data_IF_273761545417
#
_entry.id   IF_273761545417
#
_cell.length_a   1.000
_cell.length_b   1.000
_cell.length_c   1.000
_cell.angle_alpha   90.00
_cell.angle_beta   90.00
_cell.angle_gamma   90.00
#
_symmetry.space_group_name_H-M   'P 1'
#
loop_
_entity.id
_entity.type
_entity.pdbx_description
1 polymer ?
#
# COMPACT_ATOMS: atom_id res chain seq x y z
N UNK A 1 -21.55 12.01 -20.72
CA UNK A 1 -20.87 11.60 -20.21
C UNK A 1 -21.25 10.63 -19.04
N UNK A 2 -20.79 9.18 -19.48
CA UNK A 2 -22.08 8.25 -19.03
C UNK A 2 -20.94 7.65 -16.92
N UNK A 3 -21.89 7.85 -16.50
CA UNK A 3 -21.73 7.80 -14.92
C UNK A 3 -21.92 5.87 -14.36
N UNK A 4 -20.29 5.80 -14.18
CA UNK A 4 -20.62 3.88 -13.41
C UNK A 4 -21.03 4.07 -12.14
N UNK A 5 -22.05 3.14 -11.69
CA UNK A 5 -22.07 2.91 -10.69
C UNK A 5 -21.03 2.39 -9.57
N UNK A 6 -21.34 2.32 -8.60
CA UNK A 6 -20.27 1.62 -7.38
C UNK A 6 -19.72 0.38 -7.88
N UNK A 7 -20.91 -0.88 -8.49
CA UNK A 7 -20.29 -2.37 -8.85
C UNK A 7 -19.98 -1.94 -10.45
N UNK A 8 -20.35 -1.06 -10.89
CA UNK A 8 -19.55 -1.18 -12.26
C UNK A 8 -18.00 -0.45 -12.10
N UNK A 9 -17.84 0.00 -11.26
CA UNK A 9 -16.58 0.80 -11.14
C UNK A 9 -15.59 0.17 -10.55
N UNK A 10 -15.99 -1.11 -9.77
CA UNK A 10 -15.28 -1.89 -8.52
C UNK A 10 -15.22 -3.36 -9.64
N UNK A 11 -16.09 -3.13 -10.92
CA UNK A 11 -16.08 -4.47 -11.49
C UNK A 11 -14.87 -4.12 -13.02
N UNK A 12 -15.08 -2.78 -13.17
CA UNK A 12 -13.83 -2.05 -14.13
C UNK A 12 -12.88 -2.72 -13.92
N UNK A 13 -12.81 -1.80 -12.17
CA UNK A 13 -11.41 -1.79 -11.71
C UNK A 13 -10.87 -3.05 -11.68
N UNK A 14 -11.19 -4.18 -11.43
CA UNK A 14 -11.07 -5.13 -11.31
C UNK A 14 -10.59 -6.26 -12.70
N UNK A 15 -11.15 -5.83 -13.67
CA UNK A 15 -11.06 -5.99 -15.19
C UNK A 15 -9.46 -5.38 -15.70
N UNK A 16 -9.52 -3.94 -15.13
CA UNK A 16 -8.23 -2.87 -15.15
C UNK A 16 -6.82 -3.97 -14.63
N UNK A 17 -7.13 -4.31 -13.32
CA UNK A 17 -5.86 -4.95 -12.73
C UNK A 17 -5.34 -6.50 -13.67
N UNK A 18 -6.27 -6.90 -14.10
CA UNK A 18 -6.05 -8.26 -15.25
C UNK A 18 -5.43 -7.89 -16.30
N UNK A 19 -5.74 -6.69 -17.27
CA UNK A 19 -5.11 -5.89 -17.68
C UNK A 19 -4.17 -5.64 -17.50
N UNK A 20 -3.85 -5.22 -16.32
CA UNK A 20 -2.29 -5.19 -16.08
C UNK A 20 -0.65 -6.22 -15.65
N UNK A 21 -1.82 -7.17 -15.15
CA UNK A 21 -1.39 -8.19 -15.37
C UNK A 21 -0.82 -8.84 -16.44
N UNK A 22 -1.78 -8.92 -17.64
CA UNK A 22 -1.35 -9.13 -19.09
C UNK A 22 -0.40 -8.36 -19.44
N UNK A 23 -0.45 -6.90 -19.50
CA UNK A 23 0.78 -6.15 -19.81
C UNK A 23 1.85 -6.94 -19.56
N UNK A 24 2.06 -6.51 -18.28
CA UNK A 24 3.37 -7.10 -17.27
C UNK A 24 3.66 -8.56 -18.09
N UNK A 25 3.07 -9.70 -18.57
CA UNK A 25 3.65 -10.93 -18.66
C UNK A 25 3.75 -10.38 -20.56
N UNK A 26 3.34 -9.69 -21.40
CA UNK A 26 3.68 -9.50 -22.60
C UNK A 26 4.89 -8.41 -22.90
N UNK A 27 5.05 -7.03 -21.76
CA UNK A 27 5.79 -6.40 -22.23
C UNK A 27 7.05 -6.72 -20.93
N UNK A 28 7.94 -7.37 -21.18
CA UNK A 28 9.16 -7.60 -20.23
C UNK A 28 9.63 -6.74 -19.39
N UNK A 29 10.09 -5.47 -20.04
CA UNK A 29 10.27 -4.09 -18.44
C UNK A 29 9.20 -3.23 -17.83
N UNK A 30 8.28 -3.95 -18.13
CA UNK A 30 7.13 -3.75 -16.73
C UNK A 30 6.99 -4.36 -15.90
N UNK A 31 7.34 -5.71 -16.18
CA UNK A 31 7.69 -6.61 -15.20
C UNK A 31 9.44 -6.41 -14.41
N UNK A 32 10.11 -6.08 -15.32
CA UNK A 32 11.60 -5.98 -14.59
C UNK A 32 12.24 -4.82 -13.77
N UNK A 33 11.04 -3.95 -13.96
CA UNK A 33 10.85 -2.55 -13.67
C UNK A 33 10.31 -2.57 -12.40
N UNK A 34 9.73 -3.72 -11.89
CA UNK A 34 8.53 -3.77 -10.63
C UNK A 34 7.49 -3.11 -10.62
N UNK A 35 6.85 -2.96 -12.14
CA UNK A 35 5.84 -1.82 -11.43
C UNK A 35 4.47 -2.56 -11.51
N UNK A 36 3.58 -2.46 -10.72
CA UNK A 36 2.51 -3.19 -9.80
C UNK A 36 1.22 -3.56 -11.11
N UNK A 37 1.04 -4.37 -11.04
CA UNK A 37 -0.12 -4.63 -12.10
C UNK A 37 -1.35 -3.37 -12.23
N UNK A 38 -1.85 -3.04 -11.08
CA UNK A 38 -2.81 -2.23 -10.64
C UNK A 38 -2.42 -0.76 -11.65
N UNK A 39 -1.02 -0.34 -11.31
CA UNK A 39 -0.61 0.88 -11.92
C UNK A 39 -0.55 0.78 -13.50
N UNK A 40 -0.64 -0.17 -13.96
CA UNK A 40 -0.25 -0.18 -15.43
C UNK A 40 -1.65 -0.28 -15.98
N UNK A 41 -2.47 -1.35 -15.55
CA UNK A 41 -3.98 -1.23 -15.92
C UNK A 41 -4.08 0.47 -15.57
N UNK A 42 -4.20 0.55 -14.74
CA UNK A 42 -4.62 2.20 -14.26
C UNK A 42 -3.93 3.36 -15.07
N UNK A 43 -2.52 3.05 -15.96
CA UNK A 43 -2.34 4.23 -16.54
C UNK A 43 -2.70 3.89 -17.74
N UNK A 44 -2.98 2.80 -18.29
CA UNK A 44 -3.93 2.50 -19.89
C UNK A 44 -4.76 3.58 -19.90
N UNK A 45 -6.16 3.12 -18.42
CA UNK A 45 -6.91 3.75 -18.42
C UNK A 45 -6.79 5.42 -18.44
N UNK A 46 -5.94 5.99 -17.56
CA UNK A 46 -5.87 7.32 -17.47
C UNK A 46 -5.39 7.87 -18.75
N UNK A 47 -4.61 7.12 -19.83
CA UNK A 47 -3.89 7.19 -21.04
C UNK A 47 -5.24 7.76 -21.81
N UNK A 48 -6.16 6.77 -21.99
CA UNK A 48 -7.39 6.56 -22.42
C UNK A 48 -8.30 7.72 -22.22
N UNK A 49 -8.48 7.67 -21.15
CA UNK A 49 -9.40 9.07 -20.75
C UNK A 49 -9.14 10.20 -20.72
N UNK A 50 -7.37 10.63 -20.93
CA UNK A 50 -6.83 11.82 -21.35
C UNK A 50 -6.99 12.02 -22.99
N UNK A 51 -6.83 10.78 -24.15
CA UNK A 51 -7.11 11.42 -25.10
C UNK A 51 -8.70 11.69 -25.43
N UNK A 52 -9.71 10.78 -24.38
CA UNK A 52 -10.93 11.62 -25.09
C UNK A 52 -11.23 13.03 -24.73
N UNK A 53 -10.76 13.28 -23.54
CA UNK A 53 -10.72 14.44 -22.93
C UNK A 53 -10.35 15.92 -23.44
N UNK A 54 -9.04 15.19 -24.28
CA UNK A 54 -8.32 16.34 -25.31
C UNK A 54 -9.01 16.33 -26.70
N UNK A 55 -10.59 15.52 -26.65
CA UNK A 55 -11.24 15.91 -27.95
C UNK A 55 -12.85 16.41 -27.42
N UNK A 56 -12.86 16.68 -26.24
CA UNK A 56 -13.95 17.28 -25.34
C UNK A 56 -14.52 16.91 -24.70
N UNK A 57 -14.79 15.21 -25.22
CA UNK A 57 -16.03 14.36 -24.12
C UNK A 57 -14.92 13.98 -23.19
N UNK A 58 -15.76 14.41 -22.11
CA UNK A 58 -15.47 13.33 -21.04
C UNK A 58 -15.92 12.26 -20.72
N UNK A 59 -15.41 11.16 -20.69
CA UNK A 59 -16.20 9.76 -21.11
C UNK A 59 -17.39 9.18 -20.35
N UNK A 60 -16.84 9.24 -18.85
CA UNK A 60 -16.67 8.14 -17.92
C UNK A 60 -16.61 9.23 -16.75
N UNK A 61 -17.81 8.86 -15.70
CA UNK A 61 -17.00 9.44 -14.21
C UNK A 61 -17.47 7.94 -13.80
N UNK A 62 -16.60 7.88 -12.79
CA UNK A 62 -15.89 6.53 -11.57
C UNK A 62 -16.93 6.94 -10.29
N UNK A 63 -17.69 5.89 -9.64
CA UNK A 63 -18.07 5.89 -8.58
C UNK A 63 -16.81 5.57 -7.00
N UNK A 64 -16.40 6.27 -6.67
CA UNK A 64 -15.34 6.00 -5.35
C UNK A 64 -15.65 6.21 -4.21
N UNK A 65 -16.95 5.67 -4.25
CA UNK A 65 -17.64 5.32 -2.34
C UNK A 65 -17.14 4.55 -1.89
N UNK A 66 -16.90 3.05 -2.32
CA UNK A 66 -16.03 2.21 -1.89
C UNK A 66 -14.21 2.20 -1.61
N UNK A 67 -13.81 3.67 -2.57
CA UNK A 67 -12.09 3.52 -2.16
C UNK A 67 -11.79 3.68 -0.07
N UNK A 68 -13.00 4.77 0.38
CA UNK A 68 -12.11 4.48 1.43
C UNK A 68 -12.81 3.01 2.85
N UNK A 69 -13.90 2.85 2.51
CA UNK A 69 -13.88 1.36 3.07
C UNK A 69 -12.78 0.35 2.87
N UNK A 70 -12.57 -0.34 1.47
CA UNK A 70 -11.71 -0.85 0.90
C UNK A 70 -9.89 -0.30 1.80
N UNK A 71 -9.56 1.27 1.48
CA UNK A 71 -8.61 1.52 2.16
C UNK A 71 -8.57 1.50 3.52
N UNK A 72 -9.72 1.67 4.39
CA UNK A 72 -9.63 1.04 5.82
C UNK A 72 -9.94 -0.33 6.12
N UNK A 73 -10.24 -1.43 5.52
CA UNK A 73 -9.91 -2.78 5.38
C UNK A 73 -8.43 -3.25 5.25
N UNK A 74 -7.74 -2.80 4.10
CA UNK A 74 -6.38 -2.97 3.30
C UNK A 74 -5.66 -2.57 4.97
N UNK A 75 -5.96 -1.33 5.62
CA UNK A 75 -4.65 -0.62 6.72
C UNK A 75 -4.99 -1.52 7.89
N UNK A 76 -6.26 -1.84 8.09
CA UNK A 76 -6.49 -3.13 9.05
C UNK A 76 -6.10 -3.92 8.93
N UNK A 77 -5.98 -4.88 8.15
CA UNK A 77 -5.30 -6.11 7.83
C UNK A 77 -3.53 -6.19 8.01
N UNK A 78 -3.11 -4.51 8.13
CA UNK A 78 -1.48 -4.51 8.09
C UNK A 78 -1.36 -3.87 9.80
N UNK A 79 -2.53 -3.47 10.40
CA UNK A 79 -2.55 -4.16 11.83
C UNK A 79 -2.88 -5.21 12.20
N UNK A 80 -3.43 -5.96 12.05
CA UNK A 80 -3.36 -7.53 11.70
C UNK A 80 -2.48 -8.84 11.87
N UNK A 81 -1.23 -7.91 11.14
CA UNK A 81 0.29 -8.35 10.43
C UNK A 81 0.94 -7.91 12.04
N UNK A 82 0.78 -7.40 12.75
CA UNK A 82 1.45 -6.15 14.09
C UNK A 82 1.28 -6.85 15.28
N UNK A 83 2.56 -8.44 15.48
CA UNK A 83 2.36 -9.18 16.12
C UNK A 83 3.82 -8.29 17.28
N UNK A 84 3.12 -8.54 18.32
CA UNK A 84 4.04 -8.07 19.69
C UNK A 84 5.21 -9.46 19.92
N UNK A 85 4.95 -10.33 19.78
CA UNK A 85 5.62 -11.81 19.35
C UNK A 85 6.44 -11.40 18.60
N UNK A 86 6.47 -11.10 17.28
CA UNK A 86 7.45 -11.17 16.35
C UNK A 86 8.14 -9.70 16.72
N UNK A 87 7.59 -8.71 17.24
CA UNK A 87 8.69 -7.47 17.53
C UNK A 87 9.47 -7.83 18.73
N UNK A 88 9.09 -8.51 19.81
CA UNK A 88 10.05 -9.40 20.76
C UNK A 88 10.82 -10.08 20.10
N UNK A 89 10.89 -11.52 19.34
CA UNK A 89 12.26 -11.78 18.52
C UNK A 89 13.29 -11.24 18.06
N UNK A 90 12.71 -10.03 17.08
CA UNK A 90 13.15 -8.92 16.47
C UNK A 90 14.27 -7.92 17.35
N UNK A 91 13.64 -8.22 18.69
CA UNK A 91 14.88 -7.48 20.06
C UNK A 91 15.32 -5.89 19.45
N UNK A 92 16.43 -5.55 19.92
CA UNK A 92 16.97 -4.08 19.67
C UNK A 92 17.20 -3.86 18.32
N UNK A 93 17.05 -4.84 17.16
CA UNK A 93 17.65 -4.66 15.99
C UNK A 93 16.22 -3.96 15.31
N UNK A 94 14.75 -4.10 15.50
CA UNK A 94 13.78 -3.33 14.99
C UNK A 94 13.79 -2.02 15.66
N UNK A 95 14.31 -1.77 16.66
CA UNK A 95 14.20 -0.20 17.53
C UNK A 95 15.16 0.26 16.82
N UNK A 96 16.53 -0.28 16.76
CA UNK A 96 17.64 0.52 15.53
C UNK A 96 17.10 0.91 14.46
N UNK A 97 16.23 0.02 13.34
CA UNK A 97 16.10 0.08 12.10
C UNK A 97 15.01 0.92 12.01
N UNK A 98 13.60 0.94 13.56
CA UNK A 98 12.77 2.05 13.39
C UNK A 98 13.46 3.50 13.59
N UNK A 99 14.31 3.64 14.30
CA UNK A 99 14.95 4.56 15.06
C UNK A 99 15.33 5.43 13.74
N UNK A 100 16.39 4.63 12.69
CA UNK A 100 17.42 5.01 11.65
C UNK A 100 16.28 5.32 10.30
N UNK A 101 14.73 4.79 10.39
CA UNK A 101 13.96 4.80 9.36
C UNK A 101 13.32 6.41 9.70
N UNK A 102 12.81 6.65 10.81
CA UNK A 102 12.34 7.72 11.06
C UNK A 102 13.20 8.76 10.87
N UNK A 103 14.56 8.60 11.44
CA UNK A 103 15.46 9.80 11.03
C UNK A 103 15.76 10.05 9.29
N UNK A 104 15.41 9.11 8.43
CA UNK A 104 15.62 8.70 7.52
C UNK A 104 14.33 9.93 6.92
N UNK A 105 13.10 9.22 7.28
CA UNK A 105 11.97 10.23 6.89
C UNK A 105 11.84 11.69 7.12
N UNK A 106 12.64 12.04 7.92
CA UNK A 106 12.52 13.59 8.60
C UNK A 106 13.86 14.23 7.88
N UNK A 107 14.40 13.55 7.40
CA UNK A 107 15.51 14.19 6.16
C UNK A 107 15.20 14.10 4.75
N UNK A 108 14.32 13.12 4.42
CA UNK A 108 14.07 13.00 3.20
C UNK A 108 12.88 14.22 3.32
N UNK A 109 11.82 14.71 4.18
CA UNK A 109 10.93 15.79 3.96
C UNK A 109 11.35 17.27 3.92
N UNK A 110 12.81 17.41 4.84
CA UNK A 110 13.52 18.26 4.81
C UNK A 110 13.87 18.68 3.57
N UNK A 111 14.63 17.64 2.71
CA UNK A 111 14.97 18.18 1.43
C UNK A 111 13.56 18.39 0.54
N UNK A 112 12.50 17.60 0.48
CA UNK A 112 11.38 17.80 0.17
C UNK A 112 10.68 19.28 -0.06
N UNK A 113 10.53 19.62 1.52
CA UNK A 113 10.41 21.02 1.55
C UNK A 113 11.68 22.02 1.04
N UNK A 114 12.78 21.68 1.11
CA UNK A 114 13.53 22.62 0.44
C UNK A 114 13.57 22.91 -1.07
N UNK A 115 13.14 21.85 -1.76
CA UNK A 115 13.51 21.71 -2.95
C UNK A 115 11.58 22.50 -3.72
N UNK A 116 10.76 22.00 -2.83
CA UNK A 116 9.35 23.07 -2.65
C UNK A 116 9.77 24.27 -3.28
N UNK A 117 10.34 24.98 -2.22
CA UNK A 117 10.57 26.53 -2.10
C UNK A 117 11.29 27.35 -3.55
N UNK A 118 12.68 26.90 -3.71
CA UNK A 118 12.52 27.13 -4.91
C UNK A 118 12.23 27.23 -6.36
N UNK A 119 10.70 26.19 -6.47
CA UNK A 119 9.82 25.73 -7.60
C UNK A 119 8.47 26.66 -7.38
N UNK A 120 8.44 27.33 -6.01
CA UNK A 120 7.37 28.01 -5.69
C UNK A 120 5.69 27.12 -5.62
N UNK A 121 5.93 26.13 -4.74
CA UNK A 121 5.25 25.25 -4.42
C UNK A 121 5.03 25.11 -2.61
N UNK A 122 3.98 24.71 -2.47
CA UNK A 122 3.47 24.71 -1.24
C UNK A 122 4.77 24.05 -0.27
N UNK A 123 5.33 24.38 0.90
CA UNK A 123 5.75 23.38 1.32
C UNK A 123 5.56 22.39 1.66
N UNK A 124 4.06 21.69 1.98
CA UNK A 124 3.33 20.29 2.03
C UNK A 124 3.14 19.60 1.13
N UNK A 125 3.68 20.20 -0.78
CA UNK A 125 3.50 19.73 -1.90
C UNK A 125 5.09 19.25 -1.71
N UNK A 126 6.02 19.53 -1.55
CA UNK A 126 7.47 18.59 -0.87
C UNK A 126 7.25 17.60 0.02
N UNK A 127 6.49 17.34 1.46
CA UNK A 127 6.30 16.53 2.31
C UNK A 127 5.42 15.55 1.28
N UNK A 128 4.50 15.95 0.89
CA UNK A 128 3.55 15.09 0.24
C UNK A 128 4.31 14.08 -1.03
N UNK A 129 5.55 14.73 -1.37
CA UNK A 129 6.71 14.03 -2.54
C UNK A 129 7.58 13.82 -2.13
N UNK A 130 7.44 13.06 -1.04
CA UNK A 130 8.70 12.77 0.06
C UNK A 130 7.88 11.76 0.76
N UNK A 131 8.46 11.23 2.26
CA UNK A 131 8.25 10.42 2.81
C UNK A 131 6.53 10.06 2.68
N UNK A 132 5.58 10.75 2.54
CA UNK A 132 3.99 10.25 2.48
C UNK A 132 3.89 9.21 1.37
N UNK A 133 4.64 9.62 0.77
CA UNK A 133 4.41 8.05 -0.84
C UNK A 133 5.22 7.39 -0.93
N UNK A 134 7.15 8.04 -1.22
CA UNK A 134 7.91 7.53 -1.48
C UNK A 134 7.97 6.30 -0.27
N UNK A 135 7.87 6.52 0.90
CA UNK A 135 8.15 5.53 2.24
C UNK A 135 6.46 4.63 2.39
N UNK A 136 5.54 5.83 2.28
CA UNK A 136 4.15 5.02 2.48
C UNK A 136 3.51 4.59 1.28
N UNK A 137 4.17 4.37 0.72
CA UNK A 137 3.29 4.02 -0.84
C UNK A 137 2.13 5.00 -1.36
N UNK A 138 1.47 4.93 -2.68
CA UNK A 138 0.38 5.26 -3.30
C UNK A 138 -0.45 4.89 -1.94
N UNK A 139 -1.03 3.80 -1.48
CA UNK A 139 -2.26 3.82 -0.26
C UNK A 139 -1.63 4.62 0.58
N UNK A 140 -0.73 5.14 1.35
CA UNK A 140 -0.79 6.07 2.16
C UNK A 140 -0.95 7.45 2.18
N UNK A 141 -0.26 8.05 0.49
CA UNK A 141 -0.24 9.10 -0.10
C UNK A 141 -1.58 9.24 -0.32
N UNK A 142 -2.62 8.51 -0.90
CA UNK A 142 -4.29 8.63 -1.09
C UNK A 142 -5.06 9.09 0.46
N UNK A 143 -4.33 7.78 1.13
CA UNK A 143 -5.11 8.07 2.64
C UNK A 143 -4.84 9.72 2.92
N UNK A 144 -3.66 10.27 2.87
CA UNK A 144 -3.63 11.58 2.90
C UNK A 144 -3.94 12.98 2.43
N UNK A 145 -3.94 12.28 1.19
CA UNK A 145 -4.23 13.57 0.13
C UNK A 145 -5.61 14.76 0.32
N UNK A 146 -6.60 13.85 1.29
CA UNK A 146 -7.89 14.95 1.81
C UNK A 146 -7.22 16.04 2.44
N UNK A 147 -6.29 15.41 3.17
CA UNK A 147 -5.74 16.32 4.35
C UNK A 147 -4.65 17.46 3.65
N UNK A 148 -3.94 17.14 3.00
CA UNK A 148 -3.11 17.99 1.80
C UNK A 148 -3.96 18.39 1.46
N UNK A 149 -4.98 18.36 0.94
CA UNK A 149 -6.24 19.28 -0.33
C UNK A 149 -6.64 20.19 0.53
N UNK A 150 -6.44 19.61 2.26
CA UNK A 150 -7.04 20.54 3.13
C UNK A 150 -6.15 21.78 3.57
N UNK A 151 -5.06 21.65 3.42
CA UNK A 151 -4.26 22.74 3.51
C UNK A 151 -3.63 23.49 2.58
N UNK A 152 -3.69 23.55 0.98
CA UNK A 152 -4.09 24.29 0.33
C UNK A 152 -3.07 23.52 -1.03
N UNK A 153 -2.87 22.13 -0.72
CA UNK A 153 -2.07 21.35 -1.64
C UNK A 153 -2.96 20.82 -2.83
N UNK A 154 -3.19 21.67 -3.75
CA UNK A 154 -4.47 21.34 -5.18
C UNK A 154 -4.13 19.98 -5.89
N UNK A 155 -4.91 19.38 -5.77
CA UNK A 155 -4.14 17.83 -6.42
C UNK A 155 -3.69 16.89 -5.79
N UNK A 156 -3.79 16.81 -4.64
CA UNK A 156 -2.55 15.80 -4.19
C UNK A 156 -3.03 14.45 -4.05
N UNK A 157 -4.18 14.02 -4.26
CA UNK A 157 -4.72 12.53 -4.71
C UNK A 157 -3.85 12.03 -5.92
N UNK A 158 -4.23 12.83 -7.14
CA UNK A 158 -3.40 12.66 -8.57
C UNK A 158 -1.54 12.72 -7.79
N UNK A 159 -1.01 13.55 -7.72
CA UNK A 159 -0.03 14.04 -6.85
C UNK A 159 0.82 12.81 -6.34
N UNK A 160 0.43 12.18 -5.60
CA UNK A 160 0.38 10.96 -4.82
C UNK A 160 0.50 9.75 -5.18
N UNK A 161 -0.38 9.54 -6.06
CA UNK A 161 -0.34 8.43 -7.05
C UNK A 161 1.15 8.50 -8.16
N UNK A 162 1.22 9.35 -8.58
CA UNK A 162 2.22 9.66 -9.32
C UNK A 162 3.93 9.81 -8.67
N UNK A 163 4.11 10.20 -7.49
CA UNK A 163 4.99 10.47 -7.09
C UNK A 163 5.59 9.13 -6.22
N UNK A 164 4.80 8.52 -5.59
CA UNK A 164 5.12 7.21 -5.63
C UNK A 164 4.97 6.05 -6.36
N UNK A 165 4.60 6.16 -7.37
CA UNK A 165 4.75 5.45 -8.56
C UNK A 165 6.32 5.64 -9.15
N UNK A 166 6.53 6.80 -9.37
CA UNK A 166 8.06 7.24 -10.16
C UNK A 166 9.08 7.15 -9.07
N UNK A 167 8.83 6.85 -7.61
CA UNK A 167 9.28 6.25 -5.97
C UNK A 167 9.65 4.85 -6.33
N UNK A 168 8.78 4.18 -6.60
CA UNK A 168 8.85 2.62 -7.08
C UNK A 168 9.37 2.37 -8.14
N UNK A 169 9.64 2.97 -9.00
CA UNK A 169 10.27 2.77 -10.32
C UNK A 169 12.09 3.40 -10.19
N UNK A 170 12.19 4.32 -10.15
CA UNK A 170 13.51 4.52 -9.12
C UNK A 170 14.15 3.46 -7.73
N UNK A 171 13.64 3.49 -7.12
CA UNK A 171 13.72 2.85 -6.18
C UNK A 171 13.94 1.64 -6.80
N UNK A 172 13.10 0.52 -7.73
CA UNK A 172 13.74 -0.67 -7.79
C UNK A 172 14.86 -0.66 -9.20
N UNK A 173 15.49 0.73 -9.96
CA UNK A 173 15.78 0.78 -10.83
C UNK A 173 17.46 0.95 -9.96
N UNK A 174 17.56 2.00 -9.24
CA UNK A 174 18.67 2.25 -8.26
C UNK A 174 18.92 1.45 -6.82
N UNK A 175 18.14 0.79 -5.88
CA UNK A 175 18.13 -0.10 -5.29
C UNK A 175 18.04 -1.56 -5.07
N UNK A 176 17.94 -2.27 -6.33
CA UNK A 176 18.19 -3.22 -6.63
C UNK A 176 19.66 -3.75 -6.80
N UNK A 177 20.71 -2.66 -7.78
CA UNK A 177 21.72 -3.02 -8.06
C UNK A 177 22.55 -2.69 -6.99
N UNK A 178 22.42 -1.41 -5.53
CA UNK A 178 23.04 -1.14 -4.96
C UNK A 178 22.99 -2.31 -3.39
N UNK A 179 21.85 -2.83 -3.29
CA UNK A 179 21.65 -3.97 -2.73
C UNK A 179 22.05 -5.54 -3.21
N UNK A 180 22.51 -5.88 -4.24
CA UNK A 180 22.97 -7.13 -4.56
C UNK A 180 24.51 -6.60 -4.58
N UNK A 181 25.11 -5.60 -5.29
CA UNK A 181 26.32 -5.39 -4.69
C UNK A 181 26.95 -5.07 -3.11
N UNK A 182 26.11 -4.70 -2.17
CA UNK A 182 26.09 -4.96 -0.93
C UNK A 182 26.11 -6.07 -0.21
N UNK A 183 25.44 -7.02 -1.18
CA UNK A 183 25.24 -8.63 -0.68
C UNK A 183 26.64 -9.40 -0.76
N UNK A 184 26.86 -9.20 -2.28
CA UNK A 184 27.88 -9.62 -3.07
C UNK A 184 29.12 -9.16 -2.05
N UNK A 185 29.73 -7.60 -1.40
CA UNK A 185 30.75 -7.42 -1.19
C UNK A 185 30.95 -7.86 0.80
N UNK A 186 29.50 -8.01 1.29
CA UNK A 186 29.70 -8.26 2.78
C UNK A 186 29.83 -10.04 2.79
N UNK A 187 28.56 -10.43 1.57
CA UNK A 187 29.07 -12.17 2.41
C UNK A 187 29.69 -13.18 0.88
N UNK A 188 30.45 -13.03 0.83
CA UNK A 188 31.28 -13.45 -0.63
C UNK A 188 30.96 -14.75 -0.60
N UNK A 189 30.05 -15.46 -0.02
CA UNK A 189 29.85 -17.07 -0.52
C UNK A 189 28.55 -17.07 -1.20
N UNK A 190 27.73 -15.98 -1.00
CA UNK A 190 26.57 -16.78 -1.64
C UNK A 190 26.04 -16.46 -3.56
N UNK A 191 26.18 -17.37 -3.98
CA UNK A 191 26.16 -17.28 -5.44
C UNK A 191 25.20 -16.25 -5.91
N UNK A 192 25.06 -15.62 -6.65
CA UNK A 192 23.68 -14.74 -7.59
C UNK A 192 22.98 -15.40 -7.96
N UNK A 193 22.92 -16.67 -7.98
CA UNK A 193 21.98 -18.11 -8.11
C UNK A 193 20.89 -17.89 -6.88
N UNK A 194 21.32 -17.38 -5.67
CA UNK A 194 20.69 -17.20 -4.38
C UNK A 194 19.82 -15.69 -3.99
N UNK A 195 20.67 -15.10 -5.01
CA UNK A 195 19.81 -13.67 -4.74
C UNK A 195 18.53 -13.07 -5.53
N UNK A 196 18.45 -14.46 -6.37
CA UNK A 196 17.18 -14.13 -7.39
C UNK A 196 15.74 -15.10 -6.66
N UNK A 197 16.39 -14.97 -5.19
CA UNK A 197 15.09 -15.89 -4.13
C UNK A 197 14.92 -14.79 -3.24
N UNK A 198 15.27 -14.04 -3.43
CA UNK A 198 15.52 -12.99 -2.19
C UNK A 198 14.61 -11.96 -2.41
N UNK A 199 13.23 -11.41 -1.88
CA UNK A 199 12.51 -10.97 -1.88
C UNK A 199 12.58 -9.49 -2.33
N UNK A 200 12.25 -9.20 -3.02
CA UNK A 200 12.02 -7.64 -3.54
C UNK A 200 11.67 -6.24 -2.24
N UNK A 201 12.57 -4.80 -2.45
CA UNK A 201 12.33 -3.93 -1.40
C UNK A 201 11.51 -4.34 -0.79
N UNK A 202 11.04 -4.27 0.54
CA UNK A 202 9.73 -4.19 1.78
C UNK A 202 8.82 -3.45 1.16
N UNK A 203 8.31 -2.08 0.58
CA UNK A 203 7.83 -1.37 0.05
C UNK A 203 7.11 -2.16 -1.42
N UNK A 204 7.34 -2.50 -2.18
CA UNK A 204 7.43 -3.40 -3.38
C UNK A 204 7.03 -4.46 -2.87
N UNK A 205 6.99 -5.25 -1.54
CA UNK A 205 7.14 -6.88 -1.37
C UNK A 205 5.98 -6.52 -0.48
N UNK A 206 5.24 -5.25 0.09
CA UNK A 206 3.71 -4.94 0.79
C UNK A 206 2.90 -4.90 -0.64
N UNK A 207 3.41 -4.21 -2.09
CA UNK A 207 2.25 -4.35 -3.13
C UNK A 207 3.33 -5.43 -3.41
N UNK A 208 3.75 -5.85 -3.77
CA UNK A 208 3.91 -7.30 -4.51
C UNK A 208 3.54 -8.66 -4.17
N UNK A 209 4.01 -8.64 -2.63
CA UNK A 209 3.86 -10.19 -1.74
C UNK A 209 1.79 -10.15 -2.02
N UNK A 210 1.72 -9.04 -2.18
CA UNK A 210 -0.24 -8.92 -1.79
C UNK A 210 -0.82 -9.24 -3.40
N UNK A 211 0.29 -8.92 -4.43
CA UNK A 211 -0.09 -9.05 -5.39
C UNK A 211 0.75 -10.17 -6.58
N UNK A 212 1.54 -11.35 -6.27
CA UNK A 212 1.71 -11.88 -6.82
C UNK A 212 1.01 -13.07 -7.31
N UNK A 213 1.72 -13.01 -9.00
CA UNK A 213 0.91 -14.43 -9.75
C UNK A 213 0.69 -15.49 -8.42
N UNK A 214 -0.81 -15.67 -8.85
CA UNK A 214 -1.57 -16.84 -7.81
C UNK A 214 -0.45 -17.38 -7.33
N UNK A 215 -0.24 -17.93 -6.21
CA UNK A 215 0.95 -19.18 -5.98
C UNK A 215 0.74 -20.35 -6.73
N UNK A 216 1.85 -21.36 -6.48
CA UNK A 216 1.51 -21.81 -7.85
C UNK A 216 0.51 -23.10 -7.00
N UNK A 217 0.05 -23.66 -7.59
CA UNK A 217 -1.65 -24.38 -7.32
C UNK A 217 -1.47 -25.09 -6.13
N UNK A 218 -1.78 -24.52 -4.82
CA UNK A 218 -1.83 -24.94 -3.47
C UNK A 218 -2.01 -26.52 -3.71
N UNK A 219 -1.32 -27.68 -2.85
CA UNK A 219 -1.38 -29.05 -2.88
C UNK A 219 -3.11 -29.63 -3.08
N UNK A 220 -3.65 -30.20 -3.54
CA UNK A 220 -4.74 -30.60 -3.65
C UNK A 220 -5.42 -30.95 -2.22
N UNK A 221 -6.03 -29.93 -1.92
CA UNK A 221 -6.43 -30.69 -0.36
C UNK A 221 -6.81 -29.53 0.60
N UNK A 222 -6.49 -28.12 0.77
CA UNK A 222 -7.03 -27.15 1.36
C UNK A 222 -8.62 -26.81 1.11
N UNK A 223 -9.14 -27.46 1.06
CA UNK A 223 -11.06 -26.73 1.43
C UNK A 223 -11.06 -25.57 2.05
N UNK A 224 -11.30 -24.31 1.21
CA UNK A 224 -11.10 -22.77 1.71
C UNK A 224 -13.03 -23.16 2.78
N UNK A 225 -11.96 -23.59 3.91
CA UNK A 225 -12.96 -23.14 5.08
C UNK A 225 -13.93 -22.26 5.10
N UNK A 226 -14.85 -21.79 4.90
CA UNK A 226 -15.99 -20.64 4.42
C UNK A 226 -15.99 -20.34 5.89
N UNK A 227 -16.12 -20.74 7.09
CA UNK A 227 -16.05 -20.42 8.29
C UNK A 227 -14.98 -19.78 8.62
N UNK A 228 -13.96 -20.03 8.17
CA UNK A 228 -12.49 -19.50 8.56
C UNK A 228 -12.31 -17.96 7.97
N UNK A 229 -12.60 -18.01 6.61
CA UNK A 229 -12.63 -17.08 5.90
C UNK A 229 -14.02 -15.55 6.76
N UNK A 230 -15.25 -16.37 6.94
CA UNK A 230 -16.12 -15.62 7.61
C UNK A 230 -15.24 -15.23 9.23
N UNK A 231 -15.19 -16.22 9.57
CA UNK A 231 -14.71 -15.50 11.01
C UNK A 231 -13.17 -14.50 10.86
N UNK A 232 -12.06 -14.65 9.86
CA UNK A 232 -11.36 -13.20 9.63
C UNK A 232 -11.88 -12.26 9.02
N UNK A 233 -13.13 -12.13 8.30
CA UNK A 233 -13.71 -11.34 7.75
C UNK A 233 -14.52 -10.41 8.59
N UNK A 234 -15.42 -10.81 9.58
CA UNK A 234 -16.28 -10.44 10.96
C UNK A 234 -14.96 -10.23 11.80
N UNK A 235 -13.62 -10.24 12.06
CA UNK A 235 -12.67 -9.77 12.54
C UNK A 235 -12.34 -8.53 12.29
N UNK A 236 -11.91 -8.35 10.61
CA UNK A 236 -11.53 -6.85 10.26
C UNK A 236 -12.41 -6.32 10.25
N UNK A 237 -14.24 -6.56 10.32
CA UNK A 237 -15.10 -5.45 10.30
C UNK A 237 -15.26 -5.27 11.72
N UNK A 238 -14.99 -6.00 12.35
CA UNK A 238 -15.50 -5.47 13.80
C UNK A 238 -13.93 -4.47 14.33
N UNK A 239 -12.83 -4.55 13.78
CA UNK A 239 -11.56 -4.08 13.80
C UNK A 239 -11.92 -2.57 13.31
N UNK A 240 -12.71 -2.30 12.24
CA UNK A 240 -12.66 -1.20 10.91
C UNK A 240 -13.83 -0.48 11.93
N UNK A 241 -14.88 -1.05 12.71
CA UNK A 241 -15.78 -0.64 13.60
C UNK A 241 -15.37 -0.14 14.68
N UNK A 242 -14.54 -0.54 15.65
CA UNK A 242 -13.78 -0.20 16.54
C UNK A 242 -12.87 1.05 16.74
N UNK A 243 -12.69 0.72 14.86
CA UNK A 243 -11.31 1.71 14.95
C UNK A 243 -11.77 3.34 14.26
N UNK A 244 -13.10 2.81 14.05
CA UNK A 244 -14.12 4.30 13.75
C UNK A 244 -14.03 5.38 15.30
N UNK A 245 -14.66 4.44 16.78
CA UNK A 245 -14.26 5.19 17.78
C UNK A 245 -13.09 5.77 18.41
N UNK A 246 -12.20 4.54 17.84
CA UNK A 246 -10.66 5.06 18.00
C UNK A 246 -10.29 6.39 17.50
N UNK A 247 -10.06 6.57 16.15
CA UNK A 247 -10.24 7.63 15.23
C UNK A 247 -10.89 8.63 15.71
N UNK A 248 -12.13 8.97 16.04
CA UNK A 248 -13.16 9.80 16.94
C UNK A 248 -12.74 10.23 17.77
N UNK A 249 -11.46 9.30 19.25
CA UNK A 249 -11.15 10.28 20.15
C UNK A 249 -9.90 10.51 19.69
N UNK A 250 -9.04 10.57 18.87
CA UNK A 250 -8.28 10.89 18.75
C UNK A 250 -8.55 12.24 18.17
N UNK A 251 -9.30 12.60 17.00
CA UNK A 251 -10.24 13.93 17.05
C UNK A 251 -10.21 14.83 17.81
N UNK A 252 -11.28 14.09 18.69
CA UNK A 252 -11.64 15.14 20.09
C UNK A 252 -10.22 15.54 20.91
N UNK A 253 -9.16 14.69 20.51
CA UNK A 253 -8.04 15.14 21.53
C UNK A 253 -7.18 16.33 20.40
N UNK A 254 -8.06 16.42 19.55
CA UNK A 254 -6.95 17.38 18.21
C UNK A 254 -6.04 16.87 17.66
N UNK A 255 -5.99 15.75 17.88
CA UNK A 255 -4.89 14.92 16.29
C UNK A 255 -5.96 14.46 15.67
N UNK A 256 -5.26 15.06 14.33
CA UNK A 256 -5.91 14.69 13.12
C UNK A 256 -5.36 13.57 12.35
N UNK A 257 -5.90 12.47 12.69
CA UNK A 257 -5.11 11.46 12.34
C UNK A 257 -6.54 11.09 10.98
N UNK A 258 -5.95 9.88 9.56
CA UNK A 258 -6.79 9.36 8.59
C UNK A 258 -7.63 8.64 9.18
N UNK A 259 -9.01 8.21 8.96
CA UNK A 259 -9.72 7.35 10.06
C UNK A 259 -9.28 6.00 9.84
N UNK A 260 -8.52 5.61 8.87
CA UNK A 260 -8.48 4.39 8.91
C UNK A 260 -6.95 4.03 9.96
N UNK A 261 -6.28 5.03 10.62
CA UNK A 261 -5.41 4.63 11.41
C UNK A 261 -6.20 3.95 12.94
N UNK A 262 -6.87 4.65 13.33
CA UNK A 262 -7.52 3.98 14.40
C UNK A 262 -8.07 2.46 14.42
N UNK A 263 -8.72 2.01 12.78
CA UNK A 263 -8.56 0.92 12.32
C UNK A 263 -7.37 -0.14 12.46
N UNK A 264 -6.56 0.46 12.18
CA UNK A 264 -5.22 -0.52 11.82
C UNK A 264 -4.51 -0.62 13.54
N UNK A 265 -4.99 0.06 14.17
CA UNK A 265 -4.76 0.23 15.97
C UNK A 265 -5.54 -1.22 16.35
N UNK A 266 -6.87 -0.92 16.15
CA UNK A 266 -7.85 -1.96 16.81
C UNK A 266 -7.65 -2.67 16.03
N UNK A 267 -7.18 -3.36 14.56
CA UNK A 267 -6.56 -4.80 14.01
C UNK A 267 -5.27 -5.20 15.04
N UNK A 268 -4.46 -4.20 15.39
CA UNK A 268 -3.02 -4.80 16.05
C UNK A 268 -3.32 -5.02 17.78
N UNK A 269 -4.42 -4.50 18.37
CA UNK A 269 -5.06 -4.61 19.47
C UNK A 269 -5.83 -6.01 19.55
N UNK A 270 -6.66 -6.03 18.45
CA UNK A 270 -7.60 -7.75 18.44
C UNK A 270 -6.16 -8.47 18.32
N UNK A 271 -5.27 -8.64 17.12
CA UNK A 271 -4.62 -9.18 16.90
C UNK A 271 -3.49 -9.95 18.21
N UNK A 272 -2.90 -9.33 19.05
CA UNK A 272 -2.02 -9.05 20.29
C UNK A 272 -3.00 -10.05 21.07
N UNK A 273 -4.19 -9.48 21.70
CA UNK A 273 -5.09 -10.09 22.25
C UNK A 273 -5.55 -11.53 21.95
N UNK A 274 -5.99 -11.87 21.13
CA UNK A 274 -5.53 -13.26 20.23
C UNK A 274 -4.85 -14.24 20.60
N UNK A 275 -3.57 -13.91 20.67
CA UNK A 275 -2.58 -14.26 20.55
C UNK A 275 -2.16 -14.20 21.64
N UNK A 276 -2.24 -13.85 22.63
CA UNK A 276 -1.88 -14.11 24.50
C UNK A 276 -3.19 -14.81 24.97
N UNK A 277 -4.49 -14.59 24.49
CA UNK A 277 -5.60 -15.68 25.05
C UNK A 277 -5.63 -16.90 24.35
N UNK A 278 -5.56 -16.89 22.83
CA UNK A 278 -5.82 -17.87 22.32
C UNK A 278 -7.46 -18.08 22.36
N UNK A 279 -8.10 -17.33 22.18
CA UNK A 279 -9.50 -17.34 21.76
C UNK A 279 -9.92 -17.04 20.44
N UNK A 280 -8.64 -16.46 19.58
CA UNK A 280 -9.57 -16.11 18.30
C UNK A 280 -8.42 -17.24 17.78
N UNK A 281 -8.85 -18.09 16.86
CA UNK A 281 -7.84 -18.77 15.95
C UNK A 281 -7.62 -17.87 14.52
N UNK A 282 -6.74 -16.77 14.01
CA UNK A 282 -6.88 -15.97 13.43
C UNK A 282 -6.14 -16.64 12.43
N UNK A 283 -6.87 -16.18 10.81
CA UNK A 283 -5.73 -16.93 9.87
C UNK A 283 -4.70 -15.62 9.34
N UNK A 284 -3.68 -15.18 8.95
CA UNK A 284 -2.66 -14.79 8.54
C UNK A 284 -3.02 -14.87 7.02
N UNK A 285 -2.78 -15.94 6.46
CA UNK A 285 -3.41 -16.29 5.17
C UNK A 285 -4.78 -15.66 4.65
N UNK A 286 -5.59 -15.47 5.41
CA UNK A 286 -6.64 -15.26 5.08
C UNK A 286 -7.26 -13.32 5.52
N UNK A 287 -6.21 -13.16 6.24
CA UNK A 287 -6.08 -11.55 6.54
C UNK A 287 -5.55 -11.25 5.31
N UNK A 288 -4.50 -11.41 5.23
CA UNK A 288 -3.57 -10.97 4.14
C UNK A 288 -4.34 -11.05 2.09
N UNK A 289 -5.23 -12.41 2.30
CA UNK A 289 -6.00 -12.71 0.94
C UNK A 289 -6.96 -11.13 0.96
N UNK A 290 -7.65 -10.99 2.04
CA UNK A 290 -8.49 -9.95 2.38
C UNK A 290 -8.11 -8.28 2.08
N UNK A 291 -6.81 -7.96 2.41
CA UNK A 291 -6.03 -6.90 2.27
C UNK A 291 -5.36 -6.43 0.81
N UNK A 292 -5.45 -7.68 0.58
CA UNK A 292 -5.10 -7.73 -1.30
C UNK A 292 -6.06 -7.17 -2.01
N UNK A 293 -6.99 -8.12 -1.81
CA UNK A 293 -8.31 -7.64 -2.47
C UNK A 293 -8.61 -6.53 -2.00
N UNK A 294 -8.77 -5.53 -1.03
CA UNK A 294 -8.76 -4.27 -0.33
C UNK A 294 -8.46 -3.41 -0.93
N UNK A 295 -6.84 -3.67 -1.51
CA UNK A 295 -5.98 -2.48 -2.53
C UNK A 295 -6.41 -2.18 -3.53
#
# INVERSE_FOLDING_TARGET
MFTLDMVQTTALAGLVIFLGYGLRRIIPPLSRYNLPAPVVGGLVVAITMLAFRNTGVDPVRFDTSLQVPLMTAFFTTIGFGSSLTLFRKGGSMILVFLAISVGFTLVQNAVGIALAAPLGQHPLFGVLNSSATLVGGPATGLAFAPLFEKAGVQGAATVAVASAMTGIMCGGLIGAPIGTWLVERFHPGRTAADTKHQAPPVAAEVLEGQLQDPPPAAPEGEAIESFALLKNLVAILTAMWAGFWISRGFESAGITLPAYIGAMFAGAVIRNVSDMTGALSLSQRYIDDIGTVSL
#
